data_IF_043791175630
#
_entry.id   IF_043791175630
#
_cell.length_a   1.000
_cell.length_b   1.000
_cell.length_c   1.000
_cell.angle_alpha   90.00
_cell.angle_beta   90.00
_cell.angle_gamma   90.00
#
_symmetry.space_group_name_H-M   'P 1'
#
loop_
_entity.id
_entity.type
_entity.pdbx_description
1 polymer ?
#
# COMPACT_ATOMS: atom_id res chain seq x y z
N UNK A 1 -4.58 1.20 22.51
CA UNK A 1 -3.92 2.20 21.61
C UNK A 1 -5.00 3.52 21.20
N UNK A 2 -6.19 3.35 21.31
CA UNK A 2 -7.56 4.54 20.86
C UNK A 2 -7.03 5.64 21.26
N UNK A 3 -6.95 6.62 20.53
CA UNK A 3 -7.28 7.70 21.17
C UNK A 3 -6.25 8.30 21.78
N UNK A 4 -4.96 7.77 22.17
CA UNK A 4 -3.54 8.40 22.39
C UNK A 4 -3.25 9.71 21.68
N UNK A 5 -3.50 10.87 22.14
CA UNK A 5 -2.82 12.16 21.70
C UNK A 5 -1.70 12.98 22.47
N UNK A 6 -0.85 12.40 23.50
CA UNK A 6 0.08 12.98 24.04
C UNK A 6 1.21 12.09 24.15
N UNK A 7 2.20 12.38 24.48
CA UNK A 7 3.27 11.78 24.76
C UNK A 7 3.13 10.85 26.65
N UNK A 8 2.54 11.85 27.51
CA UNK A 8 2.46 11.58 28.60
C UNK A 8 1.49 10.79 29.44
N UNK A 9 0.91 10.41 28.06
CA UNK A 9 -0.40 8.81 28.68
C UNK A 9 0.23 7.86 28.69
N UNK A 10 0.15 7.51 29.98
CA UNK A 10 0.41 6.29 30.25
C UNK A 10 0.48 4.52 29.66
N UNK A 11 0.05 5.24 28.46
CA UNK A 11 -0.45 3.78 27.12
C UNK A 11 0.84 4.61 26.16
N UNK A 12 1.30 5.68 26.18
CA UNK A 12 2.85 5.74 25.40
C UNK A 12 4.14 5.14 26.11
N UNK A 13 3.79 5.28 27.53
CA UNK A 13 5.41 4.08 28.17
C UNK A 13 5.28 2.74 27.75
N UNK A 14 3.67 2.02 27.79
CA UNK A 14 3.68 0.68 27.34
C UNK A 14 4.08 0.69 25.12
N UNK A 15 3.54 1.42 25.12
CA UNK A 15 3.94 1.43 23.70
C UNK A 15 5.59 1.45 22.96
N UNK A 16 6.40 2.26 23.79
CA UNK A 16 7.66 2.43 23.51
C UNK A 16 8.27 1.40 24.49
N UNK A 17 7.82 0.97 25.47
CA UNK A 17 8.63 0.41 26.55
C UNK A 17 8.14 -1.27 26.78
N UNK A 18 8.87 -1.96 27.22
CA UNK A 18 8.34 -3.45 27.66
C UNK A 18 8.80 -4.50 26.62
N UNK A 19 9.64 -4.24 26.18
CA UNK A 19 10.09 -5.24 24.79
C UNK A 19 10.02 -6.86 25.35
N UNK A 20 10.58 -7.50 26.35
CA UNK A 20 10.91 -9.10 27.19
C UNK A 20 9.31 -9.32 27.13
N UNK A 21 8.51 -8.52 27.90
CA UNK A 21 7.04 -8.66 27.92
C UNK A 21 6.27 -8.93 26.62
N UNK A 22 6.62 -7.86 25.97
CA UNK A 22 6.38 -8.30 24.26
C UNK A 22 6.65 -9.61 23.72
N UNK A 23 8.03 -9.31 23.81
CA UNK A 23 8.34 -11.14 22.78
C UNK A 23 7.69 -11.84 23.66
N UNK A 24 7.98 -12.19 24.99
CA UNK A 24 7.00 -13.28 25.49
C UNK A 24 5.54 -13.44 25.42
N UNK A 25 4.78 -12.48 25.59
CA UNK A 25 3.66 -13.02 25.20
C UNK A 25 2.99 -13.10 23.68
N UNK A 26 4.16 -12.89 22.41
CA UNK A 26 3.83 -13.07 21.29
C UNK A 26 4.23 -14.61 21.17
N UNK A 27 5.28 -14.74 21.77
CA UNK A 27 5.80 -16.48 21.86
C UNK A 27 4.82 -17.36 21.92
N UNK A 28 4.49 -17.04 23.37
CA UNK A 28 3.16 -17.75 23.88
C UNK A 28 2.18 -17.61 23.04
N UNK A 29 1.62 -16.41 22.17
CA UNK A 29 0.09 -16.74 21.53
C UNK A 29 0.66 -17.74 20.21
N UNK A 30 1.77 -17.44 19.65
CA UNK A 30 2.17 -18.20 18.74
C UNK A 30 1.95 -19.64 19.01
N UNK A 31 2.33 -20.49 20.67
CA UNK A 31 2.18 -21.93 20.75
C UNK A 31 0.58 -22.09 21.18
N UNK A 32 -0.32 -20.49 21.72
CA UNK A 32 -1.35 -20.78 22.15
C UNK A 32 -2.68 -21.29 20.45
N UNK A 33 -1.40 -20.94 19.50
CA UNK A 33 -2.37 -20.88 18.09
C UNK A 33 -2.33 -22.30 17.36
N UNK A 34 -1.49 -23.19 18.20
CA UNK A 34 -1.78 -24.78 17.96
C UNK A 34 -2.74 -25.60 18.52
N UNK A 35 -3.62 -25.26 19.56
CA UNK A 35 -4.41 -25.87 20.44
C UNK A 35 -5.50 -25.62 19.77
N UNK A 36 -5.71 -24.11 19.40
CA UNK A 36 -7.20 -23.67 18.50
C UNK A 36 -7.83 -24.82 17.48
N UNK A 37 -9.29 -24.73 17.97
CA UNK A 37 -9.99 -25.63 16.91
C UNK A 37 -10.58 -25.25 15.88
N UNK A 38 -10.24 -26.25 14.55
CA UNK A 38 -10.30 -25.72 13.33
C UNK A 38 -11.73 -25.00 12.70
N UNK A 39 -12.70 -25.24 13.54
CA UNK A 39 -13.70 -24.28 13.91
C UNK A 39 -13.09 -22.43 13.58
N UNK A 40 -12.61 -22.30 14.28
CA UNK A 40 -11.75 -20.52 15.17
C UNK A 40 -11.04 -20.21 13.85
N UNK A 41 -10.14 -21.21 13.19
CA UNK A 41 -9.17 -21.22 12.55
C UNK A 41 -9.98 -20.88 10.86
N UNK A 42 -11.20 -21.68 10.64
CA UNK A 42 -11.89 -21.30 9.41
C UNK A 42 -12.68 -19.44 9.64
N UNK A 43 -13.39 -19.42 11.11
CA UNK A 43 -13.45 -18.23 11.28
C UNK A 43 -12.50 -16.80 10.79
N UNK A 44 -11.36 -17.31 11.01
CA UNK A 44 -10.28 -16.59 11.05
C UNK A 44 -9.86 -16.29 9.50
N UNK A 45 -10.04 -17.18 8.95
CA UNK A 45 -9.43 -17.07 7.61
C UNK A 45 -10.31 -16.89 6.80
N UNK A 46 -11.75 -16.77 7.31
CA UNK A 46 -12.72 -15.13 6.63
C UNK A 46 -12.49 -14.60 6.32
N UNK A 47 -12.23 -13.76 8.11
CA UNK A 47 -11.85 -12.18 8.39
C UNK A 47 -10.42 -11.93 7.86
N UNK A 48 -9.30 -12.74 7.50
CA UNK A 48 -7.97 -12.46 6.87
C UNK A 48 -8.27 -12.31 5.41
N UNK A 49 -9.34 -13.19 4.54
CA UNK A 49 -9.72 -12.74 3.32
C UNK A 49 -10.10 -11.28 3.14
N UNK A 50 -10.86 -10.84 3.74
CA UNK A 50 -11.96 -9.17 3.82
C UNK A 50 -10.17 -8.83 4.55
N UNK A 51 -9.77 -8.83 5.09
CA UNK A 51 -8.93 -8.01 5.98
C UNK A 51 -7.62 -7.48 4.78
N UNK A 52 -7.26 -8.60 4.29
CA UNK A 52 -6.35 -8.81 3.08
C UNK A 52 -6.94 -7.92 1.95
N UNK A 53 -7.81 -7.71 1.31
CA UNK A 53 -8.27 -6.97 0.60
C UNK A 53 -8.39 -5.60 1.05
N UNK A 54 -8.52 -5.43 2.55
CA UNK A 54 -8.61 -3.82 2.76
C UNK A 54 -6.78 -2.97 2.94
N UNK A 55 -6.10 -4.55 3.31
CA UNK A 55 -4.32 -4.20 3.17
C UNK A 55 -4.21 -4.08 1.79
N UNK A 56 -4.29 -4.88 0.63
CA UNK A 56 -4.47 -4.43 -0.41
C UNK A 56 -4.48 -2.60 -1.00
N UNK A 57 -5.94 -2.06 -0.49
CA UNK A 57 -6.01 -0.78 -0.65
C UNK A 57 -5.29 0.06 0.04
N UNK A 58 -4.93 -0.27 1.77
CA UNK A 58 -3.79 0.22 2.31
C UNK A 58 -2.61 0.79 1.89
N UNK A 59 -1.75 -0.96 1.26
CA UNK A 59 -0.83 -0.58 0.29
C UNK A 59 -0.89 0.51 -0.87
N UNK A 60 -1.77 0.69 -1.67
CA UNK A 60 -2.01 2.14 -2.69
C UNK A 60 -1.69 3.09 -2.33
N UNK A 61 -2.28 3.28 -1.06
CA UNK A 61 -2.62 4.46 -0.67
C UNK A 61 -0.73 4.70 0.02
N UNK A 62 0.24 3.73 0.47
CA UNK A 62 1.60 3.87 1.07
C UNK A 62 2.44 3.98 -0.82
N UNK A 63 2.00 3.47 -1.52
CA UNK A 63 2.60 3.33 -2.57
C UNK A 63 2.75 4.81 -3.11
N UNK A 64 1.25 5.47 -3.24
CA UNK A 64 0.94 6.11 -3.84
C UNK A 64 2.02 7.67 -2.79
N UNK A 65 1.91 7.56 -1.74
CA UNK A 65 2.87 8.31 -0.58
C UNK A 65 4.31 8.46 -0.95
N UNK A 66 4.59 7.15 -0.99
CA UNK A 66 6.04 6.71 -1.22
C UNK A 66 6.54 7.26 -2.50
N UNK A 67 5.51 7.70 -4.02
CA UNK A 67 6.03 7.80 -5.31
C UNK A 67 6.14 9.50 -4.93
N UNK A 68 5.06 10.22 -4.29
CA UNK A 68 5.08 11.56 -4.25
C UNK A 68 6.02 12.03 -3.46
N UNK A 69 6.72 11.34 -2.55
CA UNK A 69 7.78 12.00 -1.59
C UNK A 69 9.14 11.38 -2.47
N UNK A 70 9.22 10.49 -3.24
CA UNK A 70 10.43 9.99 -4.01
C UNK A 70 10.52 11.24 -4.84
N UNK A 71 9.50 11.33 -5.57
CA UNK A 71 9.22 12.54 -6.87
C UNK A 71 10.15 14.35 -6.27
N UNK A 72 9.24 14.41 -5.18
CA UNK A 72 9.33 15.43 -4.54
C UNK A 72 10.72 15.85 -3.52
N UNK A 73 11.76 14.45 -3.23
CA UNK A 73 12.75 14.80 -2.41
C UNK A 73 14.06 14.94 -4.10
N UNK A 74 13.46 14.29 -5.29
CA UNK A 74 14.80 14.62 -6.38
C UNK A 74 14.26 15.74 -7.05
N UNK A 75 13.09 16.39 -7.23
CA UNK A 75 12.57 17.81 -7.51
C UNK A 75 13.38 18.81 -6.32
N UNK A 76 13.20 18.66 -5.33
CA UNK A 76 14.16 19.86 -4.18
C UNK A 76 15.38 19.80 -4.63
N UNK A 77 16.27 18.85 -4.99
CA UNK A 77 17.50 19.30 -5.12
C UNK A 77 17.58 20.19 -6.22
N UNK A 78 16.89 20.32 -7.17
CA UNK A 78 17.05 21.55 -7.78
C UNK A 78 18.51 21.52 -8.78
N UNK A 79 18.51 20.57 -9.23
CA UNK A 79 19.70 20.17 -10.06
C UNK A 79 19.05 19.38 -11.50
N UNK A 80 19.72 19.76 -12.60
CA UNK A 80 19.26 18.84 -14.42
C UNK A 80 19.57 17.86 -13.96
N UNK A 81 20.57 16.90 -13.18
CA UNK A 81 20.85 15.29 -13.29
C UNK A 81 19.88 14.69 -12.44
N UNK A 82 19.63 15.04 -11.51
CA UNK A 82 17.94 14.82 -10.71
C UNK A 82 16.73 15.04 -11.97
N UNK A 83 16.74 15.80 -12.26
CA UNK A 83 15.51 15.71 -13.27
C UNK A 83 15.56 14.89 -14.88
N UNK A 84 16.75 14.85 -15.67
CA UNK A 84 17.18 13.90 -16.23
C UNK A 84 16.69 12.46 -15.97
N UNK A 85 17.45 12.10 -14.20
CA UNK A 85 17.46 10.78 -13.57
C UNK A 85 15.91 10.58 -13.63
N UNK A 86 14.76 11.57 -13.00
CA UNK A 86 13.30 11.52 -12.96
C UNK A 86 12.66 11.03 -14.38
N UNK A 87 13.02 11.69 -15.52
CA UNK A 87 13.24 11.45 -16.62
C UNK A 87 13.43 10.14 -16.85
N UNK A 88 14.23 9.57 -16.74
CA UNK A 88 14.58 8.23 -17.44
C UNK A 88 14.27 6.75 -16.69
N UNK A 89 13.96 7.18 -15.02
CA UNK A 89 13.13 6.29 -14.50
C UNK A 89 11.47 6.18 -14.63
N UNK A 90 10.94 7.11 -14.83
CA UNK A 90 9.50 7.07 -15.34
C UNK A 90 9.26 6.61 -17.54
N UNK A 91 10.46 6.60 -17.69
CA UNK A 91 10.46 6.48 -19.53
C UNK A 91 10.22 4.57 -19.51
N UNK A 92 11.24 4.86 -18.09
CA UNK A 92 11.74 2.76 -17.86
C UNK A 92 10.50 2.17 -17.64
N UNK A 93 9.97 3.19 -16.28
CA UNK A 93 8.39 2.45 -15.84
C UNK A 93 7.41 2.29 -16.86
N UNK A 94 7.22 3.10 -17.43
CA UNK A 94 5.77 3.08 -18.95
C UNK A 94 6.82 2.20 -19.69
N UNK A 95 7.74 2.02 -20.12
CA UNK A 95 8.03 0.99 -21.74
C UNK A 95 8.18 -0.57 -20.58
N UNK A 96 8.56 -0.72 -19.40
CA UNK A 96 7.64 -1.58 -18.73
C UNK A 96 6.65 -2.10 -18.38
N UNK A 97 5.78 -1.05 -18.30
CA UNK A 97 4.29 -1.22 -18.02
C UNK A 97 3.73 -2.19 -19.34
N UNK A 98 3.85 -1.47 -20.01
CA UNK A 98 3.28 -1.23 -21.92
C UNK A 98 4.11 -2.86 -22.18
N UNK A 99 5.33 -3.26 -22.10
CA UNK A 99 6.00 -4.41 -22.62
C UNK A 99 5.49 -5.09 -21.62
N UNK A 100 5.26 -5.35 -20.49
CA UNK A 100 4.66 -6.63 -19.79
C UNK A 100 3.21 -6.58 -19.67
N UNK A 101 2.37 -6.08 -19.67
CA UNK A 101 1.39 -5.67 -20.08
C UNK A 101 1.12 -6.67 -22.18
N UNK A 102 1.57 -6.32 -22.82
CA UNK A 102 2.17 -6.71 -24.23
C UNK A 102 2.34 -8.54 -24.15
N UNK A 103 3.10 -8.58 -22.68
CA UNK A 103 3.21 -10.08 -22.74
C UNK A 103 2.07 -10.91 -21.65
N UNK A 104 1.02 -10.22 -21.46
CA UNK A 104 -0.11 -11.02 -20.72
C UNK A 104 -0.92 -11.12 -22.17
N UNK A 105 -0.64 -10.49 -23.26
CA UNK A 105 -1.63 -10.90 -24.53
C UNK A 105 -0.96 -12.56 -24.50
N UNK A 106 0.23 -12.74 -25.04
CA UNK A 106 0.76 -13.80 -24.92
C UNK A 106 0.37 -14.85 -24.15
N UNK A 107 -0.04 -14.62 -22.61
CA UNK A 107 0.23 -15.55 -21.42
C UNK A 107 -1.71 -15.58 -21.48
N UNK A 108 -2.37 -15.03 -21.42
CA UNK A 108 -3.98 -14.94 -21.19
C UNK A 108 -4.82 -14.89 -22.01
N UNK A 109 -4.19 -14.95 -23.33
CA UNK A 109 -4.66 -14.79 -24.98
C UNK A 109 -4.35 -15.84 -26.16
N UNK A 110 -4.91 -16.47 -25.60
CA UNK A 110 -4.74 -18.33 -26.58
C UNK A 110 -5.46 -17.90 -27.87
N UNK A 111 -4.76 -18.58 -28.62
CA UNK A 111 -5.22 -18.44 -30.00
C UNK A 111 -6.65 -19.88 -30.25
N UNK A 112 -7.42 -19.32 -30.93
CA UNK A 112 -8.31 -20.11 -31.33
C UNK A 112 -9.77 -20.56 -29.78
N UNK A 113 -9.48 -19.43 -28.80
CA UNK A 113 -10.58 -19.38 -27.74
C UNK A 113 -10.66 -17.82 -27.87
N UNK A 114 -12.27 -17.69 -27.18
CA UNK A 114 -12.53 -16.06 -26.89
C UNK A 114 -12.52 -15.74 -25.32
N UNK A 115 -10.96 -14.83 -25.15
CA UNK A 115 -10.43 -14.42 -24.09
C UNK A 115 -11.06 -13.18 -23.81
N UNK A 116 -12.24 -12.70 -24.16
CA UNK A 116 -12.93 -11.16 -24.41
C UNK A 116 -12.79 -10.54 -23.01
N UNK A 117 -12.51 -11.12 -21.70
CA UNK A 117 -12.14 -10.57 -20.52
C UNK A 117 -11.25 -10.45 -20.42
N UNK A 118 -10.47 -11.37 -20.30
CA UNK A 118 -8.72 -11.52 -20.48
C UNK A 118 -8.47 -10.05 -21.07
N UNK A 119 -8.70 -9.79 -22.19
CA UNK A 119 -8.33 -8.85 -23.15
C UNK A 119 -9.16 -7.73 -22.60
N UNK A 120 -9.99 -7.28 -22.43
CA UNK A 120 -10.83 -6.21 -21.78
C UNK A 120 -9.90 -5.95 -20.64
N UNK A 121 -9.41 -6.84 -19.73
CA UNK A 121 -8.70 -6.50 -18.26
C UNK A 121 -7.21 -5.78 -18.62
N UNK A 122 -6.88 -6.48 -19.83
CA UNK A 122 -5.46 -5.74 -20.28
C UNK A 122 -5.51 -4.43 -20.97
N UNK A 123 -6.07 -4.17 -21.93
CA UNK A 123 -6.64 -3.06 -22.68
C UNK A 123 -7.19 -2.24 -21.63
N UNK A 124 -7.79 -2.61 -20.87
CA UNK A 124 -8.28 -1.43 -19.80
C UNK A 124 -7.00 -0.94 -19.09
N UNK A 125 -6.18 -1.88 -18.46
CA UNK A 125 -5.03 -1.25 -17.62
C UNK A 125 -4.00 -0.23 -18.58
N UNK A 126 -4.14 -0.86 -20.09
CA UNK A 126 -3.11 0.20 -20.97
C UNK A 126 -3.58 1.33 -21.08
N UNK A 127 -5.16 1.35 -21.47
CA UNK A 127 -5.93 2.52 -21.53
C UNK A 127 -5.71 3.87 -19.84
N UNK A 128 -6.13 2.99 -18.56
CA UNK A 128 -5.31 3.80 -17.71
C UNK A 128 -4.38 4.14 -17.76
N UNK A 129 -2.86 3.42 -17.62
CA UNK A 129 -1.86 3.74 -17.71
C UNK A 129 -1.48 5.03 -18.86
N UNK A 130 -1.83 4.95 -20.23
CA UNK A 130 -1.61 6.03 -21.07
C UNK A 130 -2.53 7.22 -20.59
N UNK A 131 -4.06 7.43 -19.85
CA UNK A 131 -4.32 8.38 -19.46
C UNK A 131 -3.98 8.74 -18.26
N UNK A 132 -3.08 8.25 -17.08
CA UNK A 132 -2.33 8.18 -16.51
C UNK A 132 -1.21 9.72 -16.72
N UNK A 133 -0.21 9.13 -17.61
CA UNK A 133 0.47 10.01 -18.61
C UNK A 133 0.12 10.83 -19.20
N UNK A 134 -1.45 11.11 -19.59
CA UNK A 134 -1.66 12.43 -20.34
C UNK A 134 -2.46 13.36 -19.45
N UNK A 135 -2.87 12.90 -18.00
CA UNK A 135 -3.25 13.96 -17.39
C UNK A 135 -1.93 14.53 -16.29
N UNK A 136 -1.22 13.84 -16.29
CA UNK A 136 0.57 14.04 -15.25
C UNK A 136 0.96 15.08 -16.45
N UNK A 137 1.05 15.04 -17.40
CA UNK A 137 1.76 16.00 -18.15
C UNK A 137 0.54 17.35 -18.81
N UNK A 138 -0.43 17.52 -18.35
CA UNK A 138 -1.31 18.25 -18.34
C UNK A 138 -0.91 19.45 -17.82
N UNK A 139 -0.97 20.85 -18.80
CA UNK A 139 -0.33 21.57 -17.49
C UNK A 139 -0.82 22.60 -16.80
N UNK A 140 -2.12 22.25 -16.67
CA UNK A 140 -3.59 22.94 -15.36
C UNK A 140 -3.28 21.61 -14.22
N UNK A 141 -2.67 20.48 -14.26
CA UNK A 141 -2.56 19.74 -13.25
C UNK A 141 -1.13 19.78 -12.63
N UNK A 142 -0.75 20.32 -12.01
CA UNK A 142 0.57 19.98 -11.45
C UNK A 142 1.05 18.74 -10.80
N UNK A 143 1.29 18.00 -12.01
CA UNK A 143 1.21 16.42 -11.43
C UNK A 143 3.08 16.17 -12.23
N UNK A 144 3.57 14.96 -11.90
CA UNK A 144 4.25 14.51 -12.17
C UNK A 144 4.59 13.18 -13.03
N UNK A 145 5.32 13.21 -13.74
CA UNK A 145 5.89 11.97 -14.65
C UNK A 145 5.72 10.21 -14.06
N UNK A 146 6.95 10.66 -12.98
CA UNK A 146 7.25 9.76 -12.11
C UNK A 146 6.26 8.80 -11.29
N UNK A 147 5.63 9.54 -10.51
CA UNK A 147 4.15 8.87 -10.02
C UNK A 147 3.28 8.06 -10.88
N UNK A 148 2.63 9.11 -11.65
CA UNK A 148 1.85 8.62 -13.12
C UNK A 148 2.97 7.14 -13.30
N UNK A 149 3.99 6.80 -13.89
CA UNK A 149 4.81 5.59 -14.74
C UNK A 149 4.48 4.60 -13.27
N UNK A 150 4.87 4.97 -12.02
CA UNK A 150 5.14 3.70 -11.06
C UNK A 150 3.99 3.40 -10.80
N UNK A 151 2.96 3.68 -10.77
CA UNK A 151 1.45 3.84 -10.66
C UNK A 151 0.96 2.70 -11.73
N UNK A 152 1.40 3.26 -13.06
CA UNK A 152 1.05 2.17 -14.00
C UNK A 152 1.63 1.23 -14.17
N UNK A 153 3.06 0.48 -13.56
CA UNK A 153 3.76 -0.55 -13.42
C UNK A 153 2.91 -0.93 -12.32
N UNK A 154 2.61 -0.71 -11.19
CA UNK A 154 1.76 -1.44 -10.50
C UNK A 154 0.51 -2.03 -10.66
N UNK A 155 -0.72 -1.31 -11.64
CA UNK A 155 -1.47 -1.42 -12.21
C UNK A 155 -1.60 -2.55 -13.00
N UNK A 156 -0.35 -2.67 -13.56
CA UNK A 156 -0.06 -3.80 -14.61
C UNK A 156 0.26 -5.48 -14.03
N UNK A 157 0.45 -4.73 -12.83
CA UNK A 157 1.13 -5.84 -12.03
C UNK A 157 -0.35 -6.98 -11.08
N UNK A 158 -1.27 -5.57 -10.91
CA UNK A 158 -2.09 -6.05 -10.41
C UNK A 158 -3.21 -6.66 -11.02
N UNK A 159 -2.86 -6.34 -12.52
CA UNK A 159 -3.91 -6.96 -13.71
C UNK A 159 -3.39 -8.60 -13.80
N UNK A 160 -1.86 -8.32 -13.96
CA UNK A 160 -1.08 -9.84 -13.80
C UNK A 160 -1.64 -10.82 -12.43
N UNK A 161 -1.54 -10.64 -11.75
CA UNK A 161 -2.03 -10.53 -10.27
C UNK A 161 -3.26 -11.75 -10.14
N UNK A 162 -4.07 -10.78 -10.47
CA UNK A 162 -5.45 -11.04 -11.17
C UNK A 162 -5.90 -12.29 -12.24
N UNK A 163 -5.01 -11.92 -13.01
CA UNK A 163 -5.64 -13.28 -14.74
C UNK A 163 -4.42 -14.17 -13.83
N UNK A 164 -3.68 -14.06 -13.27
CA UNK A 164 -2.52 -15.44 -12.72
C UNK A 164 -3.61 -16.07 -11.74
N UNK A 165 -4.30 -15.55 -10.76
CA UNK A 165 -5.25 -16.31 -10.20
C UNK A 165 -6.75 -16.85 -10.98
N UNK A 166 -7.25 -16.73 -12.43
CA UNK A 166 -8.72 -17.20 -12.49
C UNK A 166 -8.15 -18.46 -12.46
N UNK A 167 -9.52 -18.98 -12.41
CA UNK A 167 -10.25 -20.69 -12.39
C UNK A 167 -8.86 -21.86 -13.15
N UNK A 168 -8.57 -22.72 -12.66
CA UNK A 168 -7.50 -23.89 -12.95
C UNK A 168 -8.03 -24.20 -14.71
N UNK A 169 -9.53 -24.55 -14.43
CA UNK A 169 -10.23 -24.78 -16.09
C UNK A 169 -10.59 -24.06 -16.41
N UNK A 170 -10.28 -22.28 -16.66
CA UNK A 170 -10.59 -21.79 -17.34
C UNK A 170 -9.16 -21.55 -18.51
N UNK A 171 -9.66 -21.96 -19.79
CA UNK A 171 -8.94 -22.06 -20.86
C UNK A 171 -7.99 -21.21 -21.49
N UNK A 172 -8.60 -19.98 -20.84
CA UNK A 172 -7.16 -18.79 -21.06
C UNK A 172 -6.50 -18.16 -20.02
N UNK A 173 -6.11 -18.96 -19.49
CA UNK A 173 -5.04 -18.88 -18.33
C UNK A 173 -3.78 -19.72 -19.04
N UNK A 174 -3.10 -19.28 -19.96
CA UNK A 174 -1.95 -20.14 -20.29
C UNK A 174 -0.88 -20.70 -19.44
N UNK A 175 -0.75 -20.00 -18.46
CA UNK A 175 0.09 -20.30 -17.13
C UNK A 175 -0.12 -21.37 -16.18
N UNK A 176 -1.53 -21.45 -16.03
CA UNK A 176 -1.53 -23.15 -15.65
C UNK A 176 -0.79 -24.16 -16.32
N UNK A 177 -0.85 -24.45 -17.82
CA UNK A 177 -0.08 -25.25 -18.49
C UNK A 177 1.42 -25.38 -18.59
N UNK A 178 2.03 -24.29 -17.95
CA UNK A 178 3.55 -24.52 -17.55
C UNK A 178 3.95 -24.39 -15.72
N UNK A 179 2.92 -24.06 -15.27
CA UNK A 179 3.10 -24.30 -13.60
C UNK A 179 1.79 -24.95 -12.66
N UNK A 180 2.34 -25.99 -12.22
CA UNK A 180 2.02 -27.04 -11.61
C UNK A 180 1.11 -26.45 -9.78
N UNK A 181 1.73 -25.05 -9.84
CA UNK A 181 1.71 -24.55 -8.34
C UNK A 181 1.58 -22.80 -8.37
N UNK A 182 1.25 -22.15 -7.35
CA UNK A 182 1.57 -21.03 -7.29
C UNK A 182 3.00 -20.80 -7.81
N UNK A 183 2.67 -19.74 -8.88
CA UNK A 183 4.19 -19.48 -9.18
C UNK A 183 5.05 -19.22 -8.09
N UNK A 184 6.21 -19.86 -8.03
CA UNK A 184 6.93 -19.31 -6.66
C UNK A 184 7.48 -17.65 -7.02
N UNK A 185 7.27 -16.98 -8.39
CA UNK A 185 7.76 -15.56 -8.37
C UNK A 185 6.38 -14.92 -7.78
N UNK A 186 4.97 -14.96 -8.16
CA UNK A 186 3.73 -14.23 -7.85
C UNK A 186 3.83 -14.37 -5.96
N UNK A 187 4.69 -15.67 -5.44
CA UNK A 187 4.58 -15.52 -4.09
C UNK A 187 5.25 -14.74 -3.63
N UNK A 188 6.74 -14.63 -3.92
CA UNK A 188 7.68 -13.88 -3.79
C UNK A 188 7.63 -12.27 -3.96
N UNK A 189 7.06 -12.00 -4.95
CA UNK A 189 6.86 -10.90 -5.34
C UNK A 189 5.79 -10.05 -4.45
N UNK A 190 4.73 -10.58 -4.27
CA UNK A 190 3.60 -10.22 -2.85
C UNK A 190 4.12 -10.38 -1.79
N UNK A 191 5.30 -11.27 -1.28
CA UNK A 191 6.02 -11.10 0.13
C UNK A 191 6.65 -9.88 -0.02
N UNK A 192 7.49 -10.10 -0.79
CA UNK A 192 8.68 -8.36 -0.80
C UNK A 192 7.76 -7.12 -1.23
N UNK A 193 6.99 -7.11 -1.76
CA UNK A 193 6.32 -5.45 -2.07
C UNK A 193 5.25 -5.56 -0.54
N UNK A 194 4.84 -6.68 0.20
CA UNK A 194 4.46 -6.50 1.65
C UNK A 194 4.91 -6.01 2.47
N UNK A 195 6.94 -6.64 2.85
CA UNK A 195 7.46 -6.61 3.59
C UNK A 195 8.04 -5.07 3.72
N UNK A 196 8.17 -4.74 2.12
CA UNK A 196 8.62 -3.00 1.45
C UNK A 196 7.67 -2.18 1.91
N UNK A 197 6.80 -2.40 1.91
CA UNK A 197 4.99 -1.32 1.91
C UNK A 197 4.87 -1.23 3.90
N UNK A 198 5.32 -2.55 4.11
CA UNK A 198 5.08 -2.36 6.08
C UNK A 198 6.12 -1.70 6.40
N UNK A 199 7.51 -1.48 5.88
CA UNK A 199 8.74 -1.34 6.11
C UNK A 199 8.67 0.53 5.62
N UNK A 200 8.44 0.51 4.51
CA UNK A 200 8.28 2.02 4.54
C UNK A 200 7.18 3.09 5.33
N UNK A 201 6.00 2.44 5.83
CA UNK A 201 5.14 2.71 6.37
C UNK A 201 5.65 2.70 7.55
N UNK A 202 6.59 2.25 8.37
CA UNK A 202 7.24 1.96 9.97
C UNK A 202 8.53 3.05 9.67
N UNK A 203 9.08 3.35 8.68
CA UNK A 203 9.70 4.52 8.22
C UNK A 203 9.58 5.77 8.50
N UNK A 204 8.50 6.17 7.19
CA UNK A 204 7.07 7.18 7.59
C UNK A 204 6.44 7.51 9.02
N UNK A 205 6.01 6.23 9.49
CA UNK A 205 5.39 6.85 11.08
C UNK A 205 6.18 7.35 11.78
N UNK A 206 7.96 7.47 11.59
CA UNK A 206 9.38 7.88 12.34
C UNK A 206 9.67 9.11 11.59
N UNK A 207 9.56 9.39 10.60
CA UNK A 207 9.91 10.87 9.58
C UNK A 207 9.15 11.38 8.81
N UNK A 208 7.38 11.38 9.14
CA UNK A 208 6.48 12.12 8.60
C UNK A 208 5.01 11.62 8.93
N UNK A 209 4.57 12.72 9.56
CA UNK A 209 2.95 12.44 10.83
C UNK A 209 1.81 12.55 9.51
N UNK A 210 2.09 12.75 8.37
CA UNK A 210 0.81 13.26 7.33
C UNK A 210 -0.03 11.92 7.11
N UNK A 211 0.43 10.60 6.84
CA UNK A 211 0.00 9.59 6.41
C UNK A 211 -1.02 8.90 7.51
N UNK A 212 -0.45 8.78 8.99
CA UNK A 212 -0.89 7.88 9.70
C UNK A 212 -1.39 8.80 10.92
N UNK A 213 -1.68 10.29 10.83
CA UNK A 213 -2.82 10.82 11.84
C UNK A 213 -4.25 11.02 11.37
N UNK A 214 -4.81 11.05 11.73
CA UNK A 214 -6.37 11.14 11.78
C UNK A 214 -6.58 12.78 11.73
N UNK A 215 -7.74 13.14 10.71
CA UNK A 215 -7.95 14.62 10.99
C UNK A 215 -8.10 15.41 12.22
N UNK A 216 -8.33 14.53 13.48
CA UNK A 216 -8.95 14.67 14.58
C UNK A 216 -7.22 15.05 15.55
N UNK A 217 -6.07 14.67 14.89
CA UNK A 217 -4.55 14.89 15.65
C UNK A 217 -4.07 16.03 15.56
N UNK A 218 -3.52 16.40 16.72
CA UNK A 218 -2.33 17.66 16.48
C UNK A 218 -0.94 17.20 15.97
N UNK A 219 -0.93 17.26 14.94
CA UNK A 219 -0.12 17.33 13.57
C UNK A 219 1.46 18.52 14.56
N UNK A 220 2.34 17.22 15.02
CA UNK A 220 3.28 18.00 15.52
C UNK A 220 4.33 18.41 14.68
N UNK A 221 3.47 18.75 13.34
CA UNK A 221 4.55 19.66 11.97
C UNK A 221 3.75 20.68 11.43
N UNK A 222 3.17 21.14 11.96
CA UNK A 222 3.45 22.66 11.89
C UNK A 222 4.61 23.61 11.99
N UNK A 223 5.45 23.97 10.98
CA UNK A 223 6.33 24.58 11.62
C UNK A 223 6.40 25.77 12.37
N UNK A 224 7.29 25.00 13.65
CA UNK A 224 7.74 25.86 14.51
C UNK A 224 8.55 26.66 13.17
N UNK A 225 9.18 27.63 13.05
CA UNK A 225 9.72 28.72 12.52
C UNK A 225 11.04 28.98 13.75
N UNK A 226 12.01 28.40 13.14
CA UNK A 226 13.44 27.99 13.81
C UNK A 226 13.94 29.57 14.10
N UNK A 227 13.43 30.46 14.51
CA UNK A 227 13.79 32.09 15.08
C UNK A 227 12.83 32.56 15.55
N UNK A 228 12.84 32.26 16.71
CA UNK A 228 12.80 33.10 17.92
C UNK A 228 14.08 33.30 18.10
N UNK A 229 14.28 35.21 17.57
CA UNK A 229 14.69 36.31 17.87
C UNK A 229 15.31 36.08 19.42
N UNK A 230 16.86 36.08 19.75
CA UNK A 230 17.24 36.23 20.84
C UNK A 230 16.95 37.37 21.40
N UNK A 231 15.81 37.74 22.30
CA UNK A 231 15.58 39.11 23.08
C UNK A 231 15.99 38.52 24.28
N UNK A 232 16.90 38.40 24.39
CA UNK A 232 17.46 38.86 25.71
C UNK A 232 16.61 40.12 26.53
N UNK A 233 15.62 39.84 27.31
CA UNK A 233 15.14 40.66 28.61
C UNK A 233 14.87 39.87 29.73
N UNK A 234 15.41 39.84 30.78
CA UNK A 234 15.06 39.78 32.50
C UNK A 234 13.97 38.58 32.79
N UNK A 235 15.00 38.32 34.35
CA UNK A 235 14.18 37.88 35.23
C UNK A 235 12.94 37.49 35.59
N UNK A 236 13.31 36.02 36.33
CA UNK A 236 12.39 36.01 37.50
C UNK A 236 11.10 35.04 37.52
N UNK A 237 10.63 34.05 37.44
CA UNK A 237 10.54 33.01 38.01
C UNK A 237 10.44 32.07 37.71
N UNK A 238 11.09 30.80 38.67
CA UNK A 238 11.06 29.61 39.00
C UNK A 238 10.07 29.29 39.61
N UNK A 239 8.46 28.84 38.84
CA UNK A 239 7.98 28.11 39.50
C UNK A 239 6.75 27.29 38.59
N UNK A 240 7.46 25.65 38.06
CA UNK A 240 5.99 24.98 37.91
C UNK A 240 5.98 25.48 36.41
N UNK A 241 6.47 24.67 35.70
CA UNK A 241 6.02 24.77 34.29
C UNK A 241 5.62 22.86 34.09
N UNK A 242 4.27 22.57 34.09
CA UNK A 242 3.97 21.41 33.62
C UNK A 242 4.74 21.17 32.17
N UNK A 243 5.19 19.97 32.03
CA UNK A 243 5.98 19.85 30.69
C UNK A 243 4.94 19.72 29.91
N UNK A 244 4.99 20.50 28.61
CA UNK A 244 4.00 20.65 27.87
C UNK A 244 3.91 19.54 26.89
N UNK A 245 2.70 19.19 26.98
CA UNK A 245 2.09 17.67 26.66
C UNK A 245 2.75 17.84 24.92
N UNK A 246 3.63 17.24 24.91
CA UNK A 246 4.11 16.65 23.64
C UNK A 246 2.93 16.16 22.78
N UNK A 247 2.65 16.13 21.75
CA UNK A 247 1.71 15.48 20.85
C UNK A 247 2.13 13.92 20.29
N UNK A 248 1.71 13.20 20.24
CA UNK A 248 2.72 11.57 19.40
C UNK A 248 2.10 12.04 18.08
N UNK A 249 3.23 12.11 17.35
CA UNK A 249 3.73 11.87 15.83
C UNK A 249 3.01 11.24 14.88
N UNK A 250 2.34 10.07 15.07
CA UNK A 250 1.46 9.11 14.97
C UNK A 250 0.24 8.53 15.57
N UNK A 251 -0.41 8.11 15.07
CA UNK A 251 -1.69 7.32 15.39
C UNK A 251 -1.17 6.25 15.34
N UNK A 252 -0.98 5.58 16.64
CA UNK A 252 -0.89 4.23 17.44
C UNK A 252 -1.64 3.29 17.16
N UNK A 253 -3.20 3.28 17.21
CA UNK A 253 -4.18 2.43 16.44
C UNK A 253 -3.81 2.44 15.00
N UNK A 254 -3.99 3.48 14.22
CA UNK A 254 -3.84 3.73 13.04
C UNK A 254 -2.66 2.34 12.36
N UNK A 255 -1.43 2.58 12.95
CA UNK A 255 -0.31 1.57 12.71
C UNK A 255 -0.29 0.44 13.58
N UNK A 256 -1.10 0.19 13.82
CA UNK A 256 -1.06 -1.39 14.54
C UNK A 256 -1.72 -2.07 13.48
N UNK A 257 -3.08 -1.08 13.27
CA UNK A 257 -4.22 -1.59 11.87
C UNK A 257 -3.28 -2.08 10.92
N UNK A 258 -2.35 -1.18 10.72
CA UNK A 258 -1.96 -1.43 9.24
C UNK A 258 -1.11 -3.21 9.30
N UNK A 259 -0.44 -2.82 10.32
CA UNK A 259 0.52 -4.23 10.86
C UNK A 259 -0.21 -5.26 10.92
N UNK A 260 -1.76 -5.63 11.60
CA UNK A 260 -3.00 -6.45 11.23
C UNK A 260 -3.25 -7.02 10.23
N UNK A 261 -3.47 -5.63 9.26
CA UNK A 261 -3.95 -6.11 8.26
C UNK A 261 -2.63 -6.54 7.12
N UNK A 262 -1.40 -5.99 7.58
CA UNK A 262 -0.75 -7.01 6.57
C UNK A 262 -0.01 -8.53 7.09
N UNK A 263 -0.25 -8.16 8.18
CA UNK A 263 0.22 -10.30 8.60
C UNK A 263 -1.57 -11.09 8.25
N UNK A 264 -2.35 -10.73 8.49
CA UNK A 264 -3.51 -11.15 7.34
C UNK A 264 -3.33 -11.46 6.32
N UNK A 265 -2.49 -10.29 5.21
CA UNK A 265 -2.64 -10.48 3.93
C UNK A 265 -1.14 -11.40 3.47
N UNK A 266 0.00 -11.55 4.92
CA UNK A 266 0.72 -12.48 4.51
C UNK A 266 0.51 -13.60 4.91
N UNK A 267 -0.35 -13.98 5.91
CA UNK A 267 -0.97 -15.30 6.11
C UNK A 267 -1.72 -16.08 5.06
N UNK A 268 -2.75 -14.80 4.21
CA UNK A 268 -3.26 -15.88 3.21
C UNK A 268 -2.03 -15.76 1.94
N UNK A 269 -1.57 -15.03 1.45
CA UNK A 269 -0.20 -15.44 0.37
C UNK A 269 0.44 -16.77 0.70
N UNK A 270 0.81 -16.72 1.88
CA UNK A 270 1.52 -17.97 2.36
C UNK A 270 0.82 -19.40 2.32
N UNK A 271 -0.51 -19.11 2.40
CA UNK A 271 -1.54 -20.15 2.17
C UNK A 271 -2.11 -20.49 0.99
N UNK A 272 -1.56 -19.64 0.04
CA UNK A 272 -2.39 -19.14 -1.51
C UNK A 272 -3.47 -19.40 -1.56
N UNK A 273 -4.34 -18.23 -0.47
CA UNK A 273 -5.72 -17.46 -0.03
C UNK A 273 -6.79 -19.09 -0.29
N UNK A 274 -5.90 -20.28 -0.08
CA UNK A 274 -7.23 -21.47 0.57
C UNK A 274 -8.25 -21.83 1.57
N UNK A 275 -9.40 -21.93 1.03
CA UNK A 275 -10.16 -22.43 2.52
C UNK A 275 -9.86 -23.36 2.75
N UNK A 276 -9.74 -23.22 4.02
CA UNK A 276 -9.57 -24.57 5.04
C UNK A 276 -10.49 -25.92 5.42
N UNK A 277 -11.97 -25.63 4.57
CA UNK A 277 -13.22 -26.53 4.19
C UNK A 277 -13.55 -26.95 3.18
N UNK A 278 -12.78 -26.65 1.92
CA UNK A 278 -13.08 -27.45 1.11
C UNK A 278 -12.62 -29.03 0.62
N UNK A 279 -13.03 -29.84 1.20
CA UNK A 279 -13.18 -31.30 0.99
C UNK A 279 -12.95 -31.51 -0.44
N UNK A 280 -12.32 -30.79 -1.08
CA UNK A 280 -11.86 -30.80 -2.77
C UNK A 280 -10.68 -30.19 -2.67
N UNK A 281 -9.88 -30.95 -4.48
CA UNK A 281 -8.42 -30.51 -4.41
C UNK A 281 -8.15 -29.10 -5.06
N UNK A 282 -8.85 -28.03 -5.04
CA UNK A 282 -9.60 -27.11 -5.85
C UNK A 282 -8.55 -26.20 -4.89
N UNK A 283 -7.25 -26.10 -5.21
CA UNK A 283 -6.61 -24.70 -4.53
C UNK A 283 -6.95 -22.82 -5.12
N UNK A 284 -7.68 -22.43 -3.84
CA UNK A 284 -8.56 -20.96 -3.67
C UNK A 284 -7.26 -19.77 -4.10
N UNK A 285 -6.01 -20.20 -4.56
CA UNK A 285 -5.17 -19.07 -5.12
C UNK A 285 -5.76 -18.80 -6.62
N UNK A 286 -6.88 -19.24 -7.01
CA UNK A 286 -7.62 -20.06 -8.29
C UNK A 286 -9.05 -19.90 -8.17
N UNK A 287 -9.49 -18.40 -8.42
CA UNK A 287 -11.32 -18.35 -8.24
C UNK A 287 -11.13 -16.79 -8.77
N UNK A 288 -12.68 -17.37 -9.16
CA UNK A 288 -13.06 -15.54 -10.06
C UNK A 288 -13.53 -14.56 -8.93
N UNK A 289 -13.24 -14.83 -7.60
CA UNK A 289 -13.59 -14.23 -6.41
C UNK A 289 -11.81 -13.00 -6.15
N UNK A 290 -10.98 -14.26 -6.64
CA UNK A 290 -9.19 -13.31 -6.12
C UNK A 290 -9.23 -12.53 -7.34
N UNK A 291 -9.59 -13.04 -8.91
CA UNK A 291 -9.16 -12.07 -10.08
C UNK A 291 -9.97 -10.81 -9.68
N UNK A 292 -11.23 -10.51 -8.98
CA UNK A 292 -12.19 -9.38 -8.95
C UNK A 292 -11.91 -8.53 -7.92
N UNK A 293 -11.45 -8.94 -6.92
CA UNK A 293 -10.55 -7.93 -5.73
C UNK A 293 -9.27 -7.62 -6.74
N UNK A 294 -8.49 -7.94 -7.15
CA UNK A 294 -7.31 -7.47 -7.38
C UNK A 294 -7.80 -6.43 -8.58
N UNK A 295 -8.78 -6.88 -9.51
CA UNK A 295 -8.87 -5.84 -10.58
C UNK A 295 -9.87 -4.27 -10.40
N UNK A 296 -10.49 -4.79 -8.52
CA UNK A 296 -11.26 -3.61 -8.15
C UNK A 296 -10.07 -2.85 -7.32
N UNK A 297 -9.25 -3.05 -7.11
CA UNK A 297 -7.79 -2.74 -6.34
C UNK A 297 -7.18 -1.94 -7.07
N UNK A 298 -7.41 -2.64 -8.53
CA UNK A 298 -6.80 -1.67 -9.30
C UNK A 298 -7.47 -0.60 -9.88
N UNK A 299 -8.80 -0.51 -10.21
CA UNK A 299 -9.70 0.52 -10.27
C UNK A 299 -10.03 1.60 -9.20
N UNK A 300 -9.92 0.67 -8.05
CA UNK A 300 -9.73 2.13 -6.70
C UNK A 300 -8.47 2.72 -7.01
N UNK A 301 -7.44 2.32 -7.23
CA UNK A 301 -6.02 2.75 -7.64
C UNK A 301 -5.51 3.70 -8.10
N UNK A 302 -6.67 3.14 -9.72
CA UNK A 302 -6.74 4.27 -10.97
C UNK A 302 -7.66 5.75 -10.19
N UNK A 303 -8.83 5.01 -9.27
CA UNK A 303 -9.37 6.46 -8.81
C UNK A 303 -8.73 7.68 -7.99
N UNK A 304 -8.09 6.83 -7.05
CA UNK A 304 -7.34 7.58 -6.07
C UNK A 304 -6.24 8.23 -6.65
N UNK A 305 -5.81 7.78 -7.48
CA UNK A 305 -4.33 8.59 -8.47
C UNK A 305 -4.39 9.41 -9.23
N UNK A 306 -5.92 9.42 -10.13
CA UNK A 306 -6.70 10.32 -10.68
C UNK A 306 -7.40 11.58 -9.67
N UNK A 307 -7.83 10.76 -8.71
CA UNK A 307 -8.48 12.12 -7.78
C UNK A 307 -6.97 12.89 -6.98
N UNK A 308 -5.53 12.04 -6.42
CA UNK A 308 -4.81 13.26 -5.81
C UNK A 308 -4.37 14.06 -7.28
N UNK A 309 -4.70 13.91 -8.29
CA UNK A 309 -4.27 14.97 -9.09
C UNK A 309 -5.30 15.96 -9.63
N UNK A 310 -6.45 15.41 -9.63
CA UNK A 310 -7.91 16.44 -9.96
C UNK A 310 -8.28 17.26 -8.67
N UNK A 311 -8.30 16.36 -7.70
CA UNK A 311 -8.79 17.15 -6.63
C UNK A 311 -8.87 18.44 -6.73
N UNK A 312 -7.49 19.05 -6.47
CA UNK A 312 -6.80 20.40 -6.17
C UNK A 312 -7.75 21.24 -7.64
N UNK A 313 -7.56 21.09 -8.46
CA UNK A 313 -8.13 21.49 -9.36
C UNK A 313 -9.89 21.69 -9.48
N UNK A 314 -10.29 20.99 -8.93
CA UNK A 314 -12.09 20.53 -9.04
C UNK A 314 -12.84 21.65 -7.53
N UNK A 315 -12.04 20.96 -6.59
CA UNK A 315 -12.14 22.34 -5.33
C UNK A 315 -11.33 22.86 -5.02
N UNK A 316 -10.92 24.12 -5.52
CA UNK A 316 -9.78 25.08 -4.99
C UNK A 316 -10.03 25.50 -3.78
N UNK A 317 -11.44 25.48 -3.14
CA UNK A 317 -11.69 26.37 -2.06
C UNK A 317 -10.95 25.34 -0.90
N UNK A 318 -10.53 23.95 -1.31
CA UNK A 318 -10.44 22.99 0.11
C UNK A 318 -8.72 22.28 -0.21
N UNK A 319 -8.11 22.93 0.99
CA UNK A 319 -6.63 22.53 1.56
C UNK A 319 -6.84 20.72 1.02
N UNK A 320 -5.92 20.63 0.22
CA UNK A 320 -5.83 19.36 -0.51
C UNK A 320 -4.50 18.98 0.39
N UNK A 321 -4.12 18.63 1.44
CA UNK A 321 -2.59 18.05 2.26
C UNK A 321 -2.57 16.66 2.08
#
# INVERSE_FOLDING_TARGET
>A
MIGVKDQNDRRNSWHHGGWIFKIVLWVLLIILMFFLPNVVISVYETISKFGSGLFLLVQVIILLDFTYTWNDAWVEKDEQKWYIALLAVSAGCYIAAFTFSGLLFIWFNPSGHDCGLNVFFIVMTMILAFGFGIIALHPKVNGSLLPASVISVYCAYLCYSALSSEPRGYVCNGLHNKAKGVSTGTLVLGMLTTVLSVLYSAVRAGSSTTFLSPPSSPKSGASRPLLESNTIEDGKNRKGTEAEAQPVSYSYSFFYLIFALASMYAGMLLTGWTSAQSGGSELIDVGWTSVWVRICTEWITAVLYLWSLLAPLLFPDREFF
#
